data_IF_415144923208
#
_entry.id   IF_415144923208
#
_cell.length_a   1.000
_cell.length_b   1.000
_cell.length_c   1.000
_cell.angle_alpha   90.00
_cell.angle_beta   90.00
_cell.angle_gamma   90.00
#
_symmetry.space_group_name_H-M   'P 1'
#
loop_
_entity.id
_entity.type
_entity.pdbx_description
1 polymer ?
#
# COMPACT_ATOMS: atom_id res chain seq x y z
N UNK A 1 -41.69 29.46 -38.85
CA UNK A 1 -40.31 29.22 -38.10
C UNK A 1 -40.50 29.38 -36.93
N UNK A 2 -40.11 28.04 -36.35
CA UNK A 2 -39.50 28.02 -34.78
C UNK A 2 -39.73 26.54 -34.34
N UNK A 3 -38.27 26.28 -34.31
CA UNK A 3 -37.96 24.38 -34.11
C UNK A 3 -37.79 24.52 -32.64
N UNK A 4 -38.81 23.49 -32.01
CA UNK A 4 -38.39 23.36 -30.55
C UNK A 4 -37.90 21.86 -30.21
N UNK A 5 -36.79 21.93 -30.32
CA UNK A 5 -35.91 20.98 -29.67
C UNK A 5 -36.16 20.63 -28.49
N UNK A 6 -36.82 19.26 -28.24
CA UNK A 6 -36.94 18.65 -26.93
C UNK A 6 -35.57 18.17 -26.60
N UNK A 7 -34.45 18.18 -25.83
CA UNK A 7 -33.24 17.41 -25.37
C UNK A 7 -33.61 16.72 -23.95
N UNK A 8 -33.58 15.24 -24.70
CA UNK A 8 -33.44 13.96 -23.73
C UNK A 8 -32.70 13.46 -22.74
N UNK A 9 -32.69 14.11 -21.74
CA UNK A 9 -31.78 13.84 -20.28
C UNK A 9 -31.47 12.43 -19.90
N UNK A 10 -31.04 11.70 -20.72
CA UNK A 10 -30.29 10.63 -20.15
C UNK A 10 -29.28 10.80 -19.28
N UNK A 11 -29.80 10.06 -17.81
CA UNK A 11 -29.30 10.18 -17.01
C UNK A 11 -27.75 8.94 -16.89
N UNK A 12 -26.73 9.31 -16.69
CA UNK A 12 -25.63 8.79 -16.61
C UNK A 12 -25.27 8.13 -15.25
N UNK A 13 -25.94 6.47 -14.90
CA UNK A 13 -25.64 5.74 -13.93
C UNK A 13 -23.88 5.72 -13.93
N UNK A 14 -23.72 6.24 -13.13
CA UNK A 14 -21.91 6.11 -12.84
C UNK A 14 -21.71 4.62 -12.47
N UNK A 15 -21.49 3.69 -12.92
CA UNK A 15 -21.40 2.22 -12.26
C UNK A 15 -20.24 2.57 -11.82
N UNK A 16 -19.76 2.16 -10.32
CA UNK A 16 -18.37 2.16 -10.06
C UNK A 16 -18.16 0.82 -10.22
N UNK A 17 -16.89 0.65 -10.60
CA UNK A 17 -15.90 -0.23 -11.13
C UNK A 17 -15.63 -0.93 -9.81
N UNK A 18 -16.42 -2.68 -9.63
CA UNK A 18 -15.70 -3.13 -8.28
C UNK A 18 -13.91 -3.37 -8.82
N UNK A 19 -12.96 -2.95 -7.65
CA UNK A 19 -11.77 -3.22 -7.35
C UNK A 19 -12.08 -4.52 -7.51
N UNK A 20 -10.65 -5.03 -8.10
CA UNK A 20 -10.08 -6.71 -7.75
C UNK A 20 -9.38 -6.42 -6.08
N UNK A 21 -10.18 -7.77 -5.30
CA UNK A 21 -9.56 -7.78 -4.13
C UNK A 21 -8.12 -7.86 -4.02
N UNK A 22 -7.78 -7.08 -3.04
CA UNK A 22 -5.85 -7.45 -2.79
C UNK A 22 -6.17 -8.11 -1.40
N UNK A 23 -6.32 -9.14 -1.92
CA UNK A 23 -5.78 -10.52 -0.39
C UNK A 23 -4.61 -10.35 0.80
N UNK A 24 -4.03 -9.56 0.13
CA UNK A 24 -2.52 -9.49 1.13
C UNK A 24 -2.59 -7.56 1.02
N UNK A 25 -3.27 -7.43 1.44
CA UNK A 25 -2.91 -5.85 2.56
C UNK A 25 -2.36 -6.24 3.93
N UNK A 26 -1.53 -5.99 4.26
CA UNK A 26 -0.80 -6.40 5.35
C UNK A 26 -1.49 -4.80 6.06
N UNK A 27 -1.44 -5.31 7.84
CA UNK A 27 -2.02 -4.34 8.18
C UNK A 27 -1.42 -3.76 9.61
N UNK A 28 -0.55 -2.95 8.87
CA UNK A 28 0.74 -2.56 9.79
C UNK A 28 -0.31 -1.25 10.04
N UNK A 29 0.27 -0.38 11.44
CA UNK A 29 -0.57 0.45 12.00
C UNK A 29 -1.87 0.63 11.46
N UNK A 30 -2.69 -0.25 11.75
CA UNK A 30 -4.04 -0.19 12.31
C UNK A 30 -4.04 -0.60 13.76
N UNK A 31 -5.50 -0.21 13.98
CA UNK A 31 -5.52 0.59 15.83
C UNK A 31 -6.19 -0.63 16.47
N UNK A 32 -5.79 -1.47 17.06
CA UNK A 32 -6.70 -3.24 17.61
C UNK A 32 -8.30 -2.75 17.83
N UNK A 33 -8.81 -3.07 17.61
CA UNK A 33 -10.68 -3.10 17.67
C UNK A 33 -10.95 -2.27 16.37
N UNK A 34 -10.47 -1.48 15.98
CA UNK A 34 -10.48 -0.60 14.56
C UNK A 34 -11.28 -1.40 13.29
N UNK A 35 -11.81 -1.05 12.52
CA UNK A 35 -12.46 -1.73 11.27
C UNK A 35 -11.66 -0.97 10.05
N UNK A 36 -11.50 -1.97 8.97
CA UNK A 36 -10.85 -1.94 7.97
C UNK A 36 -11.86 -2.35 6.61
N UNK A 37 -11.31 -1.74 5.37
CA UNK A 37 -11.91 -2.08 4.53
C UNK A 37 -11.10 -2.84 3.18
N UNK A 38 -11.54 -3.84 2.13
CA UNK A 38 -10.78 -3.83 1.34
C UNK A 38 -12.14 -3.69 0.27
N UNK A 39 -12.26 -2.77 -0.62
CA UNK A 39 -13.13 -2.02 -1.20
C UNK A 39 -14.09 -1.71 -0.25
N UNK A 40 -15.63 -1.81 -1.29
CA UNK A 40 -16.77 -0.96 -0.52
C UNK A 40 -17.00 -2.68 -0.05
N UNK A 41 -16.87 -3.61 -0.58
CA UNK A 41 -17.62 -4.70 -0.26
C UNK A 41 -17.17 -5.96 0.83
N UNK A 42 -15.96 -5.93 1.27
CA UNK A 42 -15.03 -6.36 2.23
C UNK A 42 -14.75 -5.83 3.34
N UNK A 43 -15.06 -5.99 4.60
CA UNK A 43 -14.13 -5.39 6.09
C UNK A 43 -13.88 -6.23 6.71
N UNK A 44 -12.60 -6.23 7.36
CA UNK A 44 -11.91 -6.63 8.80
C UNK A 44 -11.89 -6.32 9.77
N UNK A 45 -11.99 -6.75 11.18
CA UNK A 45 -11.26 -5.79 12.38
C UNK A 45 -9.58 -5.96 12.46
N UNK A 46 -9.25 -5.00 13.07
CA UNK A 46 -7.59 -5.20 13.36
C UNK A 46 -7.95 -5.67 14.85
N UNK A 47 -7.18 -6.81 14.54
CA UNK A 47 -6.67 -7.81 16.34
C UNK A 47 -6.25 -7.59 16.56
N UNK A 48 -4.45 -6.91 15.86
CA UNK A 48 -3.37 -6.23 16.19
C UNK A 48 -2.86 -5.89 14.99
N UNK A 49 -1.73 -4.82 15.31
CA UNK A 49 -0.85 -4.34 14.51
C UNK A 49 -0.17 -5.47 13.46
N UNK A 50 -0.09 -5.70 12.10
CA UNK A 50 0.89 -6.70 11.59
C UNK A 50 0.19 -7.73 11.33
N UNK A 51 -1.28 -7.75 11.99
CA UNK A 51 -2.04 -9.21 11.58
C UNK A 51 -2.20 -9.14 10.02
N UNK A 52 -2.74 -10.75 10.13
CA UNK A 52 -3.38 -10.81 8.74
C UNK A 52 -4.59 -10.69 8.65
N UNK A 53 -5.44 -9.44 7.74
CA UNK A 53 -6.87 -9.44 8.21
C UNK A 53 -7.98 -10.39 7.57
N UNK A 54 -8.74 -10.62 8.55
CA UNK A 54 -9.54 -12.37 8.54
C UNK A 54 -10.71 -11.16 7.64
N UNK A 55 -10.97 -11.18 6.31
CA UNK A 55 -11.78 -10.68 5.28
C UNK A 55 -13.01 -11.05 5.39
N UNK A 56 -14.26 -10.24 5.53
CA UNK A 56 -15.23 -10.72 6.05
C UNK A 56 -16.57 -9.41 4.95
N UNK A 57 -17.21 -10.49 4.00
CA UNK A 57 -18.42 -9.36 3.12
C UNK A 57 -19.44 -8.66 3.74
N UNK A 58 -19.53 -7.65 3.91
CA UNK A 58 -20.56 -6.87 3.95
C UNK A 58 -21.96 -7.41 3.70
N UNK A 59 -22.96 -6.80 4.67
CA UNK A 59 -24.12 -7.25 4.55
C UNK A 59 -24.76 -6.29 3.36
N UNK A 60 -25.86 -7.74 2.29
CA UNK A 60 -26.63 -6.37 1.40
C UNK A 60 -27.35 -5.31 2.03
N UNK A 61 -27.18 -4.40 0.77
CA UNK A 61 -27.55 -2.73 1.32
C UNK A 61 -26.98 -2.06 2.29
N UNK A 62 -25.49 -2.70 2.22
CA UNK A 62 -24.25 -2.07 3.39
C UNK A 62 -23.37 -1.84 2.31
N UNK A 63 -22.16 -0.82 2.79
CA UNK A 63 -21.14 -0.78 2.22
C UNK A 63 -19.55 -0.16 3.14
N UNK A 64 -18.69 -0.64 3.05
CA UNK A 64 -17.61 -0.40 3.63
C UNK A 64 -16.81 1.14 3.58
N UNK A 65 -16.59 1.76 4.63
CA UNK A 65 -16.03 3.28 4.10
C UNK A 65 -15.44 3.97 4.54
N UNK A 66 -13.89 3.71 4.83
CA UNK A 66 -13.07 4.71 5.60
C UNK A 66 -12.82 6.34 5.01
N UNK A 67 -12.59 7.06 6.30
CA UNK A 67 -12.31 8.95 6.09
C UNK A 67 -10.98 8.56 7.06
N UNK A 68 -9.85 8.77 6.44
CA UNK A 68 -8.76 9.16 7.03
C UNK A 68 -8.27 7.64 7.43
N UNK A 69 -7.53 7.29 8.61
CA UNK A 69 -7.74 5.78 9.78
C UNK A 69 -9.05 5.38 10.24
N UNK A 70 -10.21 6.16 10.18
CA UNK A 70 -11.44 5.62 10.79
C UNK A 70 -12.34 4.92 9.24
N UNK A 71 -12.56 3.63 9.85
CA UNK A 71 -13.54 3.07 8.42
C UNK A 71 -14.49 2.88 9.60
N UNK A 72 -15.68 2.55 8.79
CA UNK A 72 -17.42 1.93 8.91
C UNK A 72 -18.13 1.11 8.06
N UNK A 73 -18.42 0.74 8.44
CA UNK A 73 -19.95 0.11 7.82
C UNK A 73 -21.24 1.10 7.33
N UNK A 74 -21.47 1.71 6.33
CA UNK A 74 -22.95 2.21 5.84
C UNK A 74 -23.61 1.70 5.14
N UNK A 75 -25.04 2.22 5.64
CA UNK A 75 -25.90 1.58 4.13
C UNK A 75 -26.01 2.83 3.10
N UNK A 76 -25.83 1.99 2.15
CA UNK A 76 -25.53 1.86 0.37
C UNK A 76 -27.16 2.89 0.12
N UNK A 77 -28.17 2.81 1.01
CA UNK A 77 -29.20 3.92 0.72
C UNK A 77 -29.83 4.85 1.89
N UNK A 78 -29.32 6.20 1.58
CA UNK A 78 -29.69 7.51 2.76
C UNK A 78 -30.73 7.22 3.84
N UNK A 79 -31.32 5.96 4.05
CA UNK A 79 -32.95 5.91 4.85
C UNK A 79 -32.51 5.05 6.30
N UNK A 80 -32.56 5.69 7.01
CA UNK A 80 -31.95 5.07 8.62
C UNK A 80 -33.04 4.10 9.01
N UNK A 81 -33.19 2.51 8.76
CA UNK A 81 -33.48 1.50 9.67
C UNK A 81 -32.64 1.97 10.79
N UNK A 82 -33.73 2.17 12.24
CA UNK A 82 -33.16 2.22 13.08
C UNK A 82 -33.64 0.74 14.19
N UNK A 83 -32.65 0.48 14.61
CA UNK A 83 -33.03 -0.60 15.09
C UNK A 83 -33.50 -0.15 16.57
N UNK A 84 -34.45 -1.37 17.08
CA UNK A 84 -35.32 -0.76 18.45
C UNK A 84 -34.70 -0.85 19.57
N UNK A 85 -34.75 -0.34 19.99
CA UNK A 85 -34.60 0.05 22.11
C UNK A 85 -33.60 0.22 22.68
N UNK A 86 -32.99 1.41 22.37
CA UNK A 86 -31.99 1.90 23.54
C UNK A 86 -32.37 3.45 23.39
N UNK A 87 -33.13 3.93 24.81
CA UNK A 87 -33.65 5.27 24.59
C UNK A 87 -32.68 6.37 25.89
N UNK A 88 -31.55 7.24 25.50
CA UNK A 88 -31.41 8.24 26.32
C UNK A 88 -32.00 9.21 26.79
N UNK A 89 -31.92 9.83 28.04
CA UNK A 89 -32.19 10.84 29.00
C UNK A 89 -31.96 10.33 30.44
N UNK A 90 -30.83 10.95 30.54
CA UNK A 90 -30.47 11.85 31.37
C UNK A 90 -30.72 12.19 32.84
N UNK A 91 -30.00 13.06 33.68
CA UNK A 91 -29.33 14.13 33.39
C UNK A 91 -27.90 14.19 33.71
N UNK A 92 -27.29 15.66 33.69
CA UNK A 92 -25.89 16.24 34.25
C UNK A 92 -25.91 16.49 35.42
N UNK A 93 -25.03 15.54 36.63
CA UNK A 93 -24.34 16.66 37.85
C UNK A 93 -22.74 17.29 37.84
N UNK A 94 -22.19 17.57 38.23
CA UNK A 94 -21.06 18.20 38.29
C UNK A 94 -20.15 18.51 39.94
N UNK A 95 -19.60 17.40 40.32
CA UNK A 95 -18.70 18.43 41.35
C UNK A 95 -17.19 17.74 41.51
N UNK A 96 -16.34 17.75 42.20
CA UNK A 96 -15.31 18.45 41.93
C UNK A 96 -13.90 17.68 42.37
N UNK A 97 -12.44 18.01 42.28
CA UNK A 97 -11.26 17.73 42.02
C UNK A 97 -10.91 18.11 43.84
N UNK A 98 -9.92 17.28 44.25
CA UNK A 98 -9.86 17.51 46.05
C UNK A 98 -8.12 18.12 45.41
N UNK A 99 -8.05 19.26 46.70
CA UNK A 99 -6.83 19.74 46.78
C UNK A 99 -6.25 20.57 48.09
N UNK A 100 -4.98 20.41 48.50
CA UNK A 100 -4.47 20.71 49.69
C UNK A 100 -4.16 20.21 50.94
N UNK A 101 -2.70 19.89 51.24
CA UNK A 101 -2.21 20.99 51.70
C UNK A 101 -2.07 20.43 53.45
N UNK A 102 -1.37 20.83 53.98
CA UNK A 102 -0.48 22.02 54.12
C UNK A 102 1.34 21.15 54.56
N UNK A 103 2.03 22.35 54.47
CA UNK A 103 3.68 22.51 53.99
C UNK A 103 4.56 23.11 55.82
N UNK A 104 5.53 22.72 55.53
CA UNK A 104 6.47 23.71 56.38
C UNK A 104 7.60 23.79 55.74
N UNK A 105 8.54 24.99 56.32
CA UNK A 105 9.70 25.77 55.46
C UNK A 105 11.24 25.79 55.65
N UNK A 106 11.69 26.18 54.93
CA UNK A 106 13.34 26.68 54.53
C UNK A 106 13.76 27.41 54.18
N UNK A 107 14.43 27.96 53.83
CA UNK A 107 15.37 28.62 52.90
C UNK A 107 17.12 27.98 53.15
N UNK A 108 18.24 28.67 52.26
CA UNK A 108 18.36 29.52 51.94
C UNK A 108 19.93 28.71 50.95
N UNK A 109 20.07 29.87 49.80
CA UNK A 109 20.97 30.38 48.72
C UNK A 109 22.01 29.46 48.67
N UNK A 110 21.99 29.01 47.47
CA UNK A 110 23.57 29.52 46.19
C UNK A 110 24.72 28.90 46.50
N UNK A 111 25.30 28.11 44.83
CA UNK A 111 26.54 28.14 45.15
C UNK A 111 26.99 27.46 43.63
N UNK A 112 27.84 27.59 42.83
CA UNK A 112 28.05 26.97 41.13
C UNK A 112 29.79 27.55 41.34
N UNK A 113 30.60 26.76 41.22
CA UNK A 113 30.69 25.83 39.73
C UNK A 113 31.97 24.68 39.78
N UNK A 114 31.95 23.74 38.49
CA UNK A 114 32.95 22.79 38.16
C UNK A 114 33.29 21.71 39.08
N UNK A 115 33.65 20.82 38.35
CA UNK A 115 34.86 19.96 38.21
C UNK A 115 35.18 18.42 38.08
N UNK A 116 35.20 17.92 37.06
CA UNK A 116 35.36 16.35 36.60
C UNK A 116 36.96 15.50 36.08
N UNK A 117 37.04 14.66 35.89
CA UNK A 117 36.67 13.54 36.57
C UNK A 117 37.39 13.05 37.63
N UNK A 118 38.17 11.32 38.08
CA UNK A 118 38.77 10.66 37.32
C UNK A 118 37.40 9.35 37.48
N UNK A 119 38.82 8.13 37.66
CA UNK A 119 37.72 6.91 37.78
C UNK A 119 38.40 5.98 38.99
N UNK A 120 37.96 5.43 39.93
CA UNK A 120 37.72 4.95 41.02
C UNK A 120 37.22 3.28 41.33
N UNK A 121 37.85 1.77 41.44
CA UNK A 121 37.62 0.26 41.29
C UNK A 121 36.01 0.38 42.32
N UNK A 122 35.65 -0.65 42.21
CA UNK A 122 35.04 -1.98 42.36
C UNK A 122 34.60 -1.98 44.07
N UNK A 123 33.31 -1.84 44.67
CA UNK A 123 32.98 -2.68 46.04
C UNK A 123 31.83 -3.27 45.49
N UNK A 124 31.32 -4.56 46.00
CA UNK A 124 30.30 -5.41 45.77
C UNK A 124 29.56 -5.51 46.66
N UNK A 125 28.25 -5.38 47.41
CA UNK A 125 27.91 -6.53 48.40
C UNK A 125 26.99 -7.13 47.39
N UNK A 126 26.21 -8.36 48.12
CA UNK A 126 26.04 -9.45 47.67
C UNK A 126 24.24 -9.29 47.96
N UNK A 127 23.06 -9.67 47.72
CA UNK A 127 22.13 -9.77 47.70
C UNK A 127 21.41 -10.55 47.01
N UNK A 128 20.55 -11.59 48.31
CA UNK A 128 19.56 -13.30 47.13
C UNK A 128 18.61 -12.74 46.50
N UNK A 129 18.60 -14.01 45.23
CA UNK A 129 17.25 -13.61 44.59
C UNK A 129 16.18 -13.84 45.83
N UNK A 130 15.27 -13.29 45.03
CA UNK A 130 13.26 -12.90 45.62
C UNK A 130 13.55 -14.71 44.41
N UNK A 131 12.70 -15.27 45.61
CA UNK A 131 11.77 -16.25 44.36
C UNK A 131 10.67 -15.97 43.79
N UNK A 132 9.97 -16.69 42.64
CA UNK A 132 9.17 -16.27 41.64
C UNK A 132 7.84 -17.02 42.34
N UNK A 133 6.80 -16.76 42.41
CA UNK A 133 5.50 -17.52 43.44
C UNK A 133 5.42 -18.55 41.83
N UNK A 134 4.64 -19.60 42.62
CA UNK A 134 4.86 -20.99 41.67
C UNK A 134 3.42 -20.75 41.22
N UNK A 135 2.88 -21.54 39.88
CA UNK A 135 1.74 -21.14 39.16
C UNK A 135 0.51 -22.42 39.85
N UNK A 136 -0.70 -21.11 40.10
CA UNK A 136 -1.86 -22.29 40.50
C UNK A 136 -2.17 -23.19 39.54
N UNK A 137 -3.03 -24.40 40.23
CA UNK A 137 -3.32 -25.65 39.76
C UNK A 137 -4.87 -25.91 39.22
N UNK A 138 -5.04 -24.61 38.94
CA UNK A 138 -6.79 -24.66 38.77
C UNK A 138 -6.86 -25.54 37.35
N UNK A 139 -7.94 -26.75 37.58
CA UNK A 139 -8.24 -27.23 36.42
C UNK A 139 -9.27 -26.45 35.78
N UNK A 140 -9.08 -26.89 34.46
CA UNK A 140 -10.24 -26.18 33.42
C UNK A 140 -11.12 -26.29 33.02
N UNK A 141 -12.42 -26.22 33.13
CA UNK A 141 -13.48 -26.77 33.11
C UNK A 141 -14.04 -27.78 31.72
N UNK A 142 -14.25 -28.44 31.80
CA UNK A 142 -15.05 -29.52 30.59
C UNK A 142 -16.48 -29.18 30.45
N UNK A 143 -16.20 -29.03 28.80
CA UNK A 143 -17.51 -28.75 28.10
C UNK A 143 -18.11 -29.77 28.02
N UNK A 144 -19.53 -29.55 28.55
CA UNK A 144 -20.53 -30.77 28.70
C UNK A 144 -20.82 -31.55 27.15
N UNK A 145 -20.92 -32.49 26.75
CA UNK A 145 -21.63 -32.93 25.64
C UNK A 145 -22.70 -33.20 25.39
N UNK A 146 -23.20 -32.82 24.99
CA UNK A 146 -24.68 -32.06 24.25
C UNK A 146 -24.80 -32.74 22.81
N UNK A 147 -25.65 -33.79 22.88
CA UNK A 147 -25.77 -34.29 21.43
C UNK A 147 -26.53 -33.69 20.62
N UNK A 148 -26.26 -33.72 18.96
CA UNK A 148 -26.56 -32.41 17.95
C UNK A 148 -27.52 -33.69 17.43
N UNK A 149 -28.15 -33.13 17.11
CA UNK A 149 -29.47 -33.94 16.65
C UNK A 149 -29.15 -34.12 15.18
N UNK A 150 -29.36 -35.48 14.29
CA UNK A 150 -29.43 -35.59 13.06
C UNK A 150 -30.42 -35.17 12.42
N UNK A 151 -30.18 -34.54 11.02
CA UNK A 151 -31.47 -34.09 10.54
C UNK A 151 -31.58 -35.60 9.45
N UNK A 152 -32.94 -35.68 9.31
CA UNK A 152 -33.62 -36.21 8.57
C UNK A 152 -33.63 -36.30 7.42
N UNK A 153 -33.47 -37.32 6.68
CA UNK A 153 -32.97 -37.20 4.92
C UNK A 153 -34.61 -37.74 4.19
N UNK A 154 -34.81 -36.40 3.94
CA UNK A 154 -36.16 -36.92 3.47
C UNK A 154 -36.29 -37.10 1.90
N UNK A 155 -36.38 -38.19 1.39
CA UNK A 155 -36.18 -38.08 -0.29
C UNK A 155 -36.80 -36.86 -1.29
N UNK A 156 -35.67 -36.86 -2.04
CA UNK A 156 -36.08 -35.58 -3.09
C UNK A 156 -36.39 -36.33 -4.23
N UNK A 157 -37.36 -35.75 -4.72
CA UNK A 157 -38.39 -36.24 -5.99
C UNK A 157 -37.31 -36.79 -7.42
N UNK A 158 -37.46 -37.39 -8.11
CA UNK A 158 -36.82 -37.52 -8.94
C UNK A 158 -37.31 -36.83 -10.17
N UNK A 159 -36.84 -35.55 -11.23
CA UNK A 159 -37.14 -34.93 -12.19
C UNK A 159 -37.31 -36.06 -13.69
N UNK A 160 -38.82 -35.38 -14.25
CA UNK A 160 -39.13 -36.12 -15.27
C UNK A 160 -38.50 -35.57 -16.27
N UNK A 161 -38.35 -36.73 -17.19
CA UNK A 161 -37.98 -36.44 -18.42
C UNK A 161 -39.04 -35.78 -19.51
N UNK A 162 -38.79 -35.17 -20.02
CA UNK A 162 -39.18 -34.11 -21.23
C UNK A 162 -38.46 -33.49 -21.86
N UNK A 163 -38.09 -34.42 -22.86
CA UNK A 163 -37.36 -33.98 -24.11
C UNK A 163 -37.01 -32.29 -25.07
N UNK A 164 -36.36 -31.71 -24.76
CA UNK A 164 -36.66 -30.31 -25.60
C UNK A 164 -36.51 -30.63 -27.33
N UNK A 165 -36.98 -29.93 -28.66
CA UNK A 165 -36.66 -29.97 -29.56
C UNK A 165 -35.33 -29.61 -30.26
N UNK A 166 -34.64 -30.37 -30.63
CA UNK A 166 -32.97 -30.20 -31.34
C UNK A 166 -33.08 -29.11 -32.67
N UNK A 167 -32.69 -27.87 -32.10
CA UNK A 167 -32.19 -26.52 -33.40
C UNK A 167 -31.24 -26.94 -34.49
N UNK A 168 -31.46 -26.80 -35.76
CA UNK A 168 -30.83 -27.36 -36.82
C UNK A 168 -29.32 -26.75 -36.95
N UNK A 169 -28.66 -27.44 -37.28
CA UNK A 169 -26.88 -26.31 -36.96
C UNK A 169 -26.84 -25.93 -38.69
N UNK A 170 -27.33 -24.83 -38.97
CA UNK A 170 -26.29 -23.73 -39.52
C UNK A 170 -25.11 -23.22 -39.56
N UNK A 171 -24.12 -23.25 -40.07
CA UNK A 171 -22.92 -22.41 -39.73
C UNK A 171 -22.80 -21.04 -39.62
N UNK A 172 -22.87 -20.58 -38.39
CA UNK A 172 -22.57 -19.04 -37.86
C UNK A 172 -21.63 -18.74 -39.03
N UNK A 173 -21.58 -17.34 -38.98
CA UNK A 173 -20.77 -16.39 -40.03
C UNK A 173 -19.68 -16.18 -39.03
N UNK A 174 -18.25 -16.06 -38.85
CA UNK A 174 -17.51 -15.35 -37.94
C UNK A 174 -17.33 -13.79 -37.38
N UNK A 175 -17.61 -13.77 -36.18
CA UNK A 175 -17.58 -12.42 -35.76
C UNK A 175 -16.09 -12.30 -36.25
N UNK A 176 -15.99 -10.75 -37.05
CA UNK A 176 -14.53 -10.31 -37.21
C UNK A 176 -15.18 -8.67 -35.64
N UNK A 177 -14.70 -9.17 -34.95
CA UNK A 177 -14.64 -8.19 -33.63
C UNK A 177 -13.26 -7.66 -33.58
N UNK A 178 -13.22 -6.10 -34.99
CA UNK A 178 -12.23 -5.08 -34.18
C UNK A 178 -12.16 -4.79 -32.71
N UNK A 179 -10.93 -4.62 -32.53
CA UNK A 179 -11.11 -4.34 -30.67
C UNK A 179 -11.57 -2.64 -30.84
N UNK A 180 -12.94 -2.82 -29.89
CA UNK A 180 -13.26 -1.40 -29.63
C UNK A 180 -12.00 -0.83 -28.11
N UNK A 181 -11.51 0.07 -28.64
CA UNK A 181 -10.54 0.99 -27.60
C UNK A 181 -11.19 1.00 -25.83
N UNK A 182 -10.46 0.57 -25.14
CA UNK A 182 -10.73 1.10 -23.96
C UNK A 182 -10.37 2.10 -23.64
N UNK A 183 -11.03 2.64 -22.50
CA UNK A 183 -10.90 4.11 -22.31
C UNK A 183 -9.75 4.21 -20.96
N UNK A 184 -8.67 4.33 -21.48
CA UNK A 184 -7.46 4.53 -20.59
C UNK A 184 -7.54 5.99 -19.89
N UNK A 185 -7.86 6.06 -18.75
CA UNK A 185 -7.90 7.24 -17.94
C UNK A 185 -6.65 8.25 -17.96
N UNK A 186 -5.35 7.64 -18.47
CA UNK A 186 -3.27 7.62 -18.55
C UNK A 186 -3.84 8.94 -19.74
N UNK A 187 -4.31 10.25 -19.87
CA UNK A 187 -4.27 10.78 -21.16
C UNK A 187 -3.15 12.03 -20.61
N UNK A 188 -1.75 11.37 -19.89
CA UNK A 188 -0.59 12.27 -20.18
C UNK A 188 0.03 12.56 -21.52
N UNK A 189 0.94 13.62 -21.47
CA UNK A 189 1.45 13.83 -22.33
C UNK A 189 2.23 12.69 -22.83
N UNK A 190 2.50 12.85 -24.43
CA UNK A 190 3.57 11.90 -25.07
C UNK A 190 4.66 12.67 -25.15
N UNK A 191 5.54 12.26 -24.86
CA UNK A 191 6.99 12.71 -25.27
C UNK A 191 7.74 12.19 -26.30
N UNK A 192 8.08 12.62 -27.78
CA UNK A 192 8.74 11.93 -28.74
C UNK A 192 10.29 11.34 -28.50
N UNK A 193 10.66 11.91 -27.21
CA UNK A 193 11.85 12.44 -27.03
C UNK A 193 11.86 12.11 -25.62
N UNK A 194 13.52 11.71 -24.94
CA UNK A 194 13.82 11.69 -23.26
C UNK A 194 13.78 13.00 -22.99
N UNK A 195 13.17 13.33 -21.82
CA UNK A 195 13.64 14.51 -21.05
C UNK A 195 14.84 14.77 -20.67
N UNK A 196 15.55 16.41 -20.77
CA UNK A 196 16.61 16.38 -19.72
C UNK A 196 16.34 16.11 -18.19
N UNK A 197 17.89 15.86 -18.07
CA UNK A 197 17.57 15.97 -16.26
C UNK A 197 18.01 17.69 -15.79
N UNK A 198 16.86 17.63 -14.85
CA UNK A 198 16.76 18.69 -13.97
C UNK A 198 16.96 18.45 -12.78
N UNK A 199 17.97 19.34 -11.85
CA UNK A 199 17.87 18.94 -10.76
C UNK A 199 16.96 20.21 -9.87
N UNK A 200 16.10 18.78 -8.69
CA UNK A 200 14.94 19.31 -7.67
C UNK A 200 15.60 19.56 -6.38
N UNK A 201 15.46 20.70 -5.87
CA UNK A 201 15.82 20.25 -4.26
C UNK A 201 14.32 21.08 -4.01
N UNK A 202 14.36 21.02 -2.34
CA UNK A 202 13.07 21.57 -1.72
C UNK A 202 12.46 20.12 -1.16
N UNK A 203 11.27 20.55 -1.03
CA UNK A 203 10.09 20.19 -0.07
C UNK A 203 9.47 18.83 -1.27
N UNK A 204 9.19 19.30 -2.16
CA UNK A 204 8.94 17.99 -3.34
C UNK A 204 7.65 18.90 -3.74
N UNK A 205 7.30 20.22 -3.72
CA UNK A 205 6.36 21.48 -4.01
C UNK A 205 6.49 21.67 -5.57
N UNK A 206 5.75 21.94 -6.00
CA UNK A 206 5.86 22.95 -7.42
C UNK A 206 6.35 24.76 -7.01
N UNK A 207 6.02 24.50 -6.01
CA UNK A 207 6.68 26.15 -5.19
C UNK A 207 8.25 26.15 -5.42
N UNK A 208 8.80 24.90 -5.11
CA UNK A 208 10.49 24.37 -5.17
C UNK A 208 10.10 24.07 -6.51
N UNK A 209 9.58 24.63 -7.78
CA UNK A 209 9.72 24.08 -8.71
C UNK A 209 9.63 22.34 -9.70
N UNK A 210 9.27 21.35 -8.48
CA UNK A 210 8.77 19.90 -9.18
C UNK A 210 7.46 19.98 -10.05
N UNK A 211 7.64 18.95 -10.82
CA UNK A 211 6.59 18.74 -11.20
C UNK A 211 5.50 18.37 -10.64
N UNK A 212 4.14 18.66 -11.51
CA UNK A 212 2.83 17.80 -10.64
C UNK A 212 2.16 16.27 -11.32
N UNK A 213 1.72 15.72 -10.79
CA UNK A 213 1.53 14.68 -11.42
C UNK A 213 0.73 14.67 -13.06
N UNK A 214 -0.05 15.94 -12.94
CA UNK A 214 -0.61 16.27 -14.08
C UNK A 214 0.04 16.58 -15.42
N UNK A 215 1.56 16.72 -15.19
CA UNK A 215 2.69 17.12 -15.70
C UNK A 215 3.74 15.80 -16.00
N UNK A 216 3.42 14.26 -15.89
CA UNK A 216 4.19 13.05 -15.91
C UNK A 216 3.50 12.84 -17.36
N UNK A 217 4.30 12.11 -18.55
CA UNK A 217 3.75 11.70 -19.35
C UNK A 217 3.08 10.10 -19.20
N UNK A 218 2.00 9.62 -20.21
CA UNK A 218 1.62 8.30 -19.61
C UNK A 218 2.48 6.83 -19.33
N UNK A 219 1.75 5.84 -18.90
CA UNK A 219 3.00 4.98 -18.51
C UNK A 219 3.43 4.36 -19.54
N UNK A 220 2.36 3.95 -20.92
CA UNK A 220 2.93 3.69 -22.02
C UNK A 220 4.05 4.41 -22.77
N UNK A 221 4.29 5.93 -22.59
CA UNK A 221 4.44 6.56 -22.96
C UNK A 221 6.30 6.87 -21.86
N UNK A 222 6.31 6.78 -20.84
CA UNK A 222 7.43 5.89 -19.60
C UNK A 222 8.03 5.00 -20.15
N UNK A 223 7.51 3.88 -20.25
CA UNK A 223 7.64 2.90 -20.35
C UNK A 223 8.24 2.58 -22.24
N UNK A 224 8.10 3.39 -23.22
CA UNK A 224 8.56 3.63 -24.30
C UNK A 224 9.27 4.01 -24.33
N UNK A 225 10.01 4.73 -23.67
CA UNK A 225 11.21 5.30 -23.32
C UNK A 225 12.29 5.14 -22.87
N UNK A 226 11.74 4.07 -21.91
CA UNK A 226 12.75 3.44 -21.13
C UNK A 226 13.34 2.02 -21.50
N UNK A 227 12.24 1.27 -22.73
CA UNK A 227 11.96 0.09 -22.94
C UNK A 227 13.97 -0.14 -23.69
N UNK A 228 14.75 0.42 -24.42
CA UNK A 228 15.90 0.57 -24.71
C UNK A 228 16.99 0.03 -23.30
N UNK A 229 16.68 0.21 -22.13
CA UNK A 229 17.32 0.64 -21.05
C UNK A 229 17.42 -1.12 -20.32
N UNK A 230 15.20 -1.37 -20.21
CA UNK A 230 14.91 -2.64 -19.29
C UNK A 230 15.90 -3.65 -20.79
N UNK A 231 15.63 -3.70 -21.88
CA UNK A 231 16.59 -4.79 -22.71
C UNK A 231 17.70 -4.98 -22.44
N UNK A 232 18.54 -4.36 -21.62
CA UNK A 232 20.30 -4.30 -21.46
C UNK A 232 20.29 -4.02 -19.92
N UNK A 233 19.00 -4.00 -18.94
CA UNK A 233 19.55 -3.73 -17.92
C UNK A 233 20.17 -4.29 -17.17
N UNK A 234 19.96 -5.80 -17.42
CA UNK A 234 20.88 -7.35 -15.96
C UNK A 234 22.38 -6.85 -16.94
N UNK A 235 22.67 -5.93 -17.16
CA UNK A 235 24.42 -5.83 -17.94
C UNK A 235 24.64 -5.41 -16.36
N UNK A 236 24.74 -5.12 -15.41
CA UNK A 236 25.80 -4.17 -14.79
C UNK A 236 25.30 -4.96 -13.38
N UNK A 237 24.00 -6.07 -13.50
CA UNK A 237 24.09 -7.25 -12.45
C UNK A 237 24.93 -8.31 -12.83
N UNK A 238 25.92 -8.28 -14.31
CA UNK A 238 25.86 -9.24 -14.84
C UNK A 238 25.38 -10.45 -14.37
N UNK A 239 23.83 -10.18 -14.87
CA UNK A 239 23.27 -11.93 -15.24
C UNK A 239 22.95 -11.65 -16.86
N UNK A 240 21.93 -12.99 -16.91
CA UNK A 240 21.27 -12.73 -18.13
C UNK A 240 20.04 -11.82 -18.46
N UNK A 241 19.88 -11.22 -19.48
CA UNK A 241 19.21 -9.91 -19.61
C UNK A 241 17.83 -10.57 -19.57
N UNK A 242 16.77 -9.95 -19.56
CA UNK A 242 15.04 -10.27 -19.53
C UNK A 242 14.61 -10.73 -20.99
N UNK A 243 14.11 -12.12 -21.41
CA UNK A 243 13.24 -12.44 -21.73
C UNK A 243 12.51 -11.28 -22.74
N UNK A 244 11.93 -11.40 -24.23
CA UNK A 244 10.39 -10.52 -24.52
C UNK A 244 9.39 -10.96 -23.55
N UNK A 245 9.25 -12.24 -23.26
CA UNK A 245 8.27 -12.96 -22.27
C UNK A 245 8.25 -11.78 -20.56
N UNK A 246 9.54 -12.30 -20.02
CA UNK A 246 9.96 -11.34 -18.99
C UNK A 246 9.97 -9.68 -19.18
N UNK A 247 9.81 -9.27 -20.03
CA UNK A 247 9.84 -7.79 -20.45
C UNK A 247 8.41 -7.63 -20.51
N UNK A 248 7.59 -8.44 -21.07
CA UNK A 248 6.03 -8.11 -21.12
C UNK A 248 5.39 -8.34 -20.04
N UNK A 249 5.71 -9.48 -19.40
CA UNK A 249 5.18 -9.74 -18.18
C UNK A 249 5.19 -8.78 -16.90
N UNK A 250 6.77 -8.25 -16.91
CA UNK A 250 6.90 -6.98 -16.10
C UNK A 250 6.30 -5.86 -15.86
N UNK A 251 5.71 -5.39 -17.57
CA UNK A 251 5.13 -4.48 -17.51
C UNK A 251 3.96 -4.73 -17.21
N UNK A 252 2.93 -5.62 -17.82
CA UNK A 252 1.76 -6.51 -17.00
C UNK A 252 1.23 -6.41 -15.64
N UNK A 253 3.03 -6.56 -15.12
CA UNK A 253 2.81 -6.37 -13.35
C UNK A 253 2.73 -5.22 -12.97
N UNK A 254 3.11 -4.24 -13.19
CA UNK A 254 3.10 -2.81 -12.80
C UNK A 254 1.64 -2.46 -13.07
N UNK A 255 0.86 -3.14 -14.06
CA UNK A 255 -0.07 -2.17 -14.90
C UNK A 255 -1.45 -2.95 -13.61
N UNK A 256 -1.09 -4.41 -13.34
CA UNK A 256 -2.20 -5.29 -12.59
C UNK A 256 -2.18 -4.75 -10.94
N UNK A 257 -0.49 -4.53 -10.46
CA UNK A 257 -0.31 -4.27 -9.49
C UNK A 257 -0.41 -2.35 -8.98
N UNK A 258 -0.84 -1.67 -10.11
CA UNK A 258 -0.79 -0.44 -9.92
C UNK A 258 -2.40 -0.58 -10.27
N UNK A 259 -3.31 -1.41 -10.85
CA UNK A 259 -5.01 -1.46 -10.64
C UNK A 259 -5.64 -1.62 -9.50
N UNK A 260 -5.02 -2.48 -8.69
CA UNK A 260 -5.44 -3.50 -7.81
C UNK A 260 -4.64 -2.82 -6.42
N UNK A 261 -3.76 -2.16 -6.55
CA UNK A 261 -2.94 -1.52 -5.06
C UNK A 261 -4.02 -0.09 -4.96
N UNK A 262 -4.17 0.74 -6.09
CA UNK A 262 -4.73 2.17 -6.40
C UNK A 262 -3.34 3.12 -6.59
N UNK A 263 -1.84 2.54 -6.16
CA UNK A 263 -0.51 3.40 -6.34
C UNK A 263 -1.14 3.53 -7.94
N UNK A 264 -0.28 4.81 -8.05
CA UNK A 264 -0.12 5.25 -9.53
C UNK A 264 1.17 4.57 -10.17
N UNK A 265 0.59 3.73 -11.24
CA UNK A 265 1.21 2.79 -12.48
C UNK A 265 2.81 3.35 -12.76
N UNK A 266 2.69 5.06 -12.97
CA UNK A 266 3.53 5.42 -13.11
C UNK A 266 4.98 5.80 -12.06
N UNK A 267 4.50 5.74 -11.14
CA UNK A 267 5.05 5.41 -9.65
C UNK A 267 5.51 4.47 -9.06
N UNK A 268 5.09 3.44 -9.60
CA UNK A 268 6.03 2.31 -9.52
C UNK A 268 6.56 1.98 -10.52
N UNK A 269 6.46 2.40 -11.38
CA UNK A 269 7.50 2.23 -12.76
C UNK A 269 8.84 3.49 -12.64
N UNK A 270 8.57 4.53 -12.05
CA UNK A 270 9.59 5.19 -11.66
C UNK A 270 10.45 4.37 -10.52
N UNK A 271 10.02 3.76 -9.40
CA UNK A 271 10.90 3.44 -8.39
C UNK A 271 11.44 1.91 -9.07
N UNK A 272 10.98 0.89 -9.95
CA UNK A 272 11.22 0.13 -10.60
C UNK A 272 12.67 -0.05 -11.12
N UNK A 273 12.58 1.73 -11.69
CA UNK A 273 13.69 2.33 -12.92
C UNK A 273 14.58 2.49 -11.95
N UNK A 274 14.61 3.20 -10.88
CA UNK A 274 15.66 3.83 -10.03
C UNK A 274 16.41 2.61 -9.11
N UNK A 275 15.72 1.62 -8.47
CA UNK A 275 16.06 0.28 -7.88
C UNK A 275 16.79 -0.74 -8.93
N UNK A 276 16.56 -1.29 -9.76
CA UNK A 276 16.74 -2.20 -10.98
C UNK A 276 16.56 -2.14 -12.25
N UNK A 277 16.63 -0.47 -12.78
CA UNK A 277 16.65 0.03 -14.52
C UNK A 277 15.42 -1.46 -14.93
N UNK A 278 14.56 -1.96 -14.31
CA UNK A 278 13.98 -3.26 -15.03
C UNK A 278 14.50 -4.73 -14.61
N UNK A 279 15.94 -4.90 -14.93
CA UNK A 279 16.17 -6.17 -14.63
C UNK A 279 15.82 -7.12 -13.67
N UNK A 280 14.70 -8.04 -14.12
CA UNK A 280 14.25 -8.69 -13.19
C UNK A 280 14.87 -10.21 -12.08
N UNK A 281 16.31 -10.62 -12.96
CA UNK A 281 17.42 -11.22 -12.14
C UNK A 281 18.13 -10.06 -11.03
N UNK A 282 17.68 -8.61 -10.95
CA UNK A 282 18.35 -7.97 -10.20
C UNK A 282 18.64 -8.11 -8.70
N UNK A 283 20.51 -8.15 -8.20
CA UNK A 283 21.10 -8.71 -6.97
C UNK A 283 20.57 -8.16 -5.91
N UNK A 284 20.09 -8.15 -4.50
CA UNK A 284 20.07 -7.95 -2.76
C UNK A 284 21.06 -6.83 -2.97
N UNK A 285 20.57 -5.92 -2.22
CA UNK A 285 20.80 -4.42 -1.86
C UNK A 285 21.30 -5.43 -0.46
N UNK A 286 22.16 -5.61 0.71
CA UNK A 286 22.11 -5.44 1.74
C UNK A 286 23.26 -4.88 2.77
N UNK A 287 22.53 -4.25 3.90
CA UNK A 287 23.49 -3.43 4.83
C UNK A 287 23.03 -4.29 5.89
N UNK A 288 22.07 -3.96 6.99
CA UNK A 288 21.77 -4.71 7.98
C UNK A 288 20.72 -5.76 8.14
N UNK A 289 19.53 -5.29 6.72
CA UNK A 289 18.45 -5.97 6.20
C UNK A 289 19.04 -6.16 4.54
N UNK A 290 18.17 -7.66 4.32
CA UNK A 290 18.18 -7.85 2.87
C UNK A 290 16.80 -7.15 1.89
N UNK A 291 17.55 -6.59 0.87
CA UNK A 291 16.22 -6.18 0.05
C UNK A 291 16.54 -6.31 -1.39
N UNK A 292 15.37 -7.80 -1.63
CA UNK A 292 15.39 -8.03 -2.91
C UNK A 292 14.31 -7.71 -4.03
N UNK A 293 14.81 -7.55 -5.37
CA UNK A 293 13.93 -7.46 -6.46
C UNK A 293 13.61 -6.45 -7.51
N UNK A 294 12.74 -5.91 -8.01
CA UNK A 294 12.44 -5.46 -9.54
C UNK A 294 12.87 -4.04 -8.48
N UNK A 295 11.68 -3.84 -6.93
CA UNK A 295 12.09 -2.65 -6.04
C UNK A 295 12.79 -2.71 -5.23
N UNK A 296 13.61 -3.69 -4.99
CA UNK A 296 14.52 -3.59 -3.99
C UNK A 296 13.73 -3.58 -2.26
N UNK A 297 12.68 -4.28 -2.43
CA UNK A 297 11.95 -4.49 -1.00
C UNK A 297 12.50 -4.93 0.18
N UNK A 298 12.16 -4.11 1.29
CA UNK A 298 12.72 -4.58 2.53
C UNK A 298 11.86 -5.78 2.75
N UNK A 299 12.63 -6.53 3.02
CA UNK A 299 12.79 -8.22 3.42
C UNK A 299 11.56 -8.62 2.19
N UNK A 300 11.62 -8.48 1.27
CA UNK A 300 10.86 -9.45 -0.15
C UNK A 300 11.24 -10.58 -0.03
N UNK A 301 9.82 -11.43 -0.23
CA UNK A 301 10.28 -12.93 -0.27
C UNK A 301 10.58 -13.25 -1.57
N UNK A 302 10.09 -12.39 -2.65
CA UNK A 302 10.29 -12.47 -4.46
C UNK A 302 11.61 -11.95 -4.66
N UNK A 303 12.59 -12.84 -5.76
CA UNK A 303 13.53 -12.35 -6.37
C UNK A 303 13.71 -13.49 -7.12
N UNK A 304 14.39 -13.57 -8.58
CA UNK A 304 15.08 -14.02 -10.03
C UNK A 304 16.48 -13.77 -9.73
N UNK A 305 16.84 -13.34 -8.57
CA UNK A 305 18.71 -13.34 -8.71
C UNK A 305 18.67 -14.82 -9.08
N UNK A 306 20.41 -15.11 -9.40
CA UNK A 306 20.79 -15.98 -10.12
C UNK A 306 19.54 -17.36 -10.40
N UNK A 307 18.45 -16.69 -11.29
CA UNK A 307 17.25 -17.80 -11.82
C UNK A 307 17.92 -18.18 -13.19
N UNK A 308 17.43 -18.51 -14.13
CA UNK A 308 17.62 -18.98 -15.08
C UNK A 308 17.06 -18.67 -15.82
N UNK A 309 15.42 -18.75 -15.69
CA UNK A 309 14.30 -17.83 -15.69
C UNK A 309 13.61 -17.37 -15.03
N UNK A 310 13.07 -16.19 -15.37
CA UNK A 310 11.75 -15.38 -14.14
C UNK A 310 10.55 -16.07 -14.36
N UNK A 311 9.53 -16.45 -13.67
CA UNK A 311 8.35 -16.41 -14.09
C UNK A 311 7.62 -15.22 -13.45
N UNK A 312 6.04 -15.13 -14.51
CA UNK A 312 5.19 -14.23 -13.56
C UNK A 312 4.60 -13.98 -12.32
N UNK A 313 4.71 -14.96 -12.07
CA UNK A 313 4.37 -15.12 -10.32
C UNK A 313 5.41 -14.33 -9.60
N UNK A 314 7.01 -14.42 -9.82
CA UNK A 314 8.14 -13.83 -9.13
C UNK A 314 8.07 -12.71 -9.72
N UNK A 315 7.85 -12.18 -11.02
CA UNK A 315 8.19 -11.05 -11.48
C UNK A 315 6.54 -9.82 -10.53
N UNK A 316 5.63 -10.49 -10.64
CA UNK A 316 4.36 -9.91 -9.98
C UNK A 316 4.69 -10.10 -8.91
N UNK A 317 5.08 -10.71 -7.97
CA UNK A 317 5.25 -11.02 -6.74
C UNK A 317 6.43 -9.75 -6.18
N UNK A 318 7.63 -9.67 -6.76
CA UNK A 318 8.40 -8.63 -7.07
C UNK A 318 7.63 -7.35 -6.86
N UNK A 319 7.23 -6.56 -7.74
CA UNK A 319 5.94 -5.74 -8.17
C UNK A 319 5.28 -5.65 -6.11
N UNK A 320 4.52 -6.47 -6.43
CA UNK A 320 3.66 -6.34 -4.95
C UNK A 320 4.59 -6.51 -3.81
N UNK A 321 5.35 -6.90 -3.99
CA UNK A 321 6.47 -6.52 -2.25
C UNK A 321 7.18 -4.84 -2.04
N UNK A 322 7.31 -4.45 -3.50
CA UNK A 322 6.76 -3.11 -3.84
C UNK A 322 6.35 -2.24 -3.07
N UNK A 323 5.17 -2.72 -3.63
CA UNK A 323 3.92 -1.81 -3.95
C UNK A 323 2.69 -1.67 -2.60
N UNK A 324 2.76 -2.89 -2.46
CA UNK A 324 2.42 -3.39 -1.26
C UNK A 324 2.78 -3.77 0.22
N UNK A 325 4.13 -3.00 0.37
CA UNK A 325 4.94 -3.48 1.65
C UNK A 325 5.41 -4.96 1.66
N UNK A 326 6.21 -5.32 2.79
CA UNK A 326 6.35 -6.65 3.21
C UNK A 326 5.51 -7.17 4.76
N UNK A 327 5.75 -8.40 5.56
CA UNK A 327 5.54 -7.84 6.65
C UNK A 327 6.40 -7.40 7.59
N UNK A 328 7.52 -6.91 6.82
CA UNK A 328 8.49 -5.99 8.07
C UNK A 328 8.41 -4.46 7.54
N UNK A 329 8.54 -4.67 6.41
CA UNK A 329 8.45 -2.71 5.55
C UNK A 329 7.50 -2.41 4.83
N UNK A 330 7.11 -0.97 4.80
CA UNK A 330 6.19 -0.32 4.14
C UNK A 330 6.18 0.03 3.03
N UNK A 331 5.21 -0.46 1.90
CA UNK A 331 5.04 -0.56 0.53
C UNK A 331 5.10 1.16 -0.10
N UNK A 332 4.93 1.35 -1.29
CA UNK A 332 4.50 2.83 -1.78
C UNK A 332 3.20 2.77 -1.39
N UNK A 333 2.34 1.72 -1.23
CA UNK A 333 1.06 2.56 -0.58
C UNK A 333 0.58 3.13 0.63
N UNK A 334 1.80 2.71 1.67
CA UNK A 334 1.61 3.07 2.94
C UNK A 334 2.51 4.04 3.13
N UNK A 335 4.11 4.08 2.05
CA UNK A 335 4.55 5.58 2.29
C UNK A 335 3.64 7.06 1.64
N UNK A 336 2.73 6.22 0.49
CA UNK A 336 2.09 7.38 0.14
C UNK A 336 0.79 8.00 1.08
N UNK A 337 0.50 6.89 2.00
CA UNK A 337 -0.39 7.67 3.02
C UNK A 337 -0.20 8.29 4.22
N UNK A 338 1.50 8.31 4.50
CA UNK A 338 2.50 8.71 5.48
C UNK A 338 3.04 9.91 4.91
N UNK A 339 3.39 9.82 3.70
CA UNK A 339 3.71 11.15 3.04
C UNK A 339 2.44 12.64 2.98
N UNK A 340 1.38 12.10 3.12
CA UNK A 340 0.47 13.15 3.61
C UNK A 340 0.29 13.25 2.10
N UNK A 341 -1.35 14.32 1.76
CA UNK A 341 -2.09 14.52 0.92
C UNK A 341 -1.37 15.70 0.23
N UNK A 342 -1.32 15.97 -1.38
CA UNK A 342 -1.67 17.40 -1.97
C UNK A 342 -0.01 17.24 -2.34
N UNK A 343 0.07 18.44 -3.12
CA UNK A 343 1.26 18.27 -4.21
C UNK A 343 2.77 17.92 -3.52
N UNK A 344 3.58 16.76 -4.51
CA UNK A 344 5.16 16.73 -3.90
C UNK A 344 4.68 15.18 -2.95
N UNK A 345 3.51 14.61 -2.44
CA UNK A 345 3.41 13.63 -1.73
C UNK A 345 4.02 12.60 -2.49
N UNK A 346 3.86 11.94 -4.08
CA UNK A 346 5.00 10.96 -4.46
C UNK A 346 6.61 11.11 -4.08
N UNK A 347 7.13 12.59 -4.23
CA UNK A 347 7.97 12.87 -3.94
C UNK A 347 8.78 12.47 -2.09
N UNK A 348 7.93 13.17 -1.72
CA UNK A 348 8.21 12.67 -0.38
C UNK A 348 7.89 10.92 0.15
N UNK A 349 6.92 10.33 -0.53
CA UNK A 349 6.61 8.81 -0.50
C UNK A 349 8.44 8.16 -1.33
N UNK A 350 8.68 8.92 -2.19
CA UNK A 350 9.81 8.13 -2.86
C UNK A 350 11.22 8.40 -1.90
N UNK A 351 10.94 9.93 -1.07
CA UNK A 351 12.39 9.73 -0.07
C UNK A 351 11.83 8.88 1.22
N UNK A 352 10.76 8.90 1.87
CA UNK A 352 10.39 7.70 2.54
C UNK A 352 11.11 6.11 2.37
N UNK A 353 10.92 5.82 1.49
CA UNK A 353 11.04 4.47 0.53
C UNK A 353 13.11 4.00 0.41
N UNK A 354 13.21 5.27 0.25
CA UNK A 354 14.84 5.23 -0.20
C UNK A 354 15.63 5.57 1.49
N UNK A 355 15.04 6.32 2.14
CA UNK A 355 15.82 6.55 3.34
C UNK A 355 14.66 6.28 4.94
N UNK A 356 13.74 5.62 4.96
CA UNK A 356 12.62 5.25 5.50
C UNK A 356 11.72 6.34 6.50
N UNK A 357 12.49 7.64 6.24
CA UNK A 357 11.69 8.73 6.46
C UNK A 357 12.13 10.26 5.92
N UNK A 358 11.39 11.09 5.63
CA UNK A 358 11.82 12.60 5.19
C UNK A 358 12.46 13.33 6.38
N UNK A 359 13.72 14.01 6.23
CA UNK A 359 14.21 14.76 7.17
C UNK A 359 13.39 15.55 7.91
N UNK A 360 13.59 16.13 9.24
CA UNK A 360 13.49 17.23 9.91
C UNK A 360 12.95 18.71 9.69
N UNK A 361 14.09 19.33 8.91
CA UNK A 361 13.57 19.91 7.85
C UNK A 361 12.63 19.96 6.22
N UNK A 362 12.20 18.60 6.26
CA UNK A 362 11.48 19.04 5.05
C UNK A 362 11.93 18.29 3.67
N UNK A 363 13.37 18.90 3.81
CA UNK A 363 14.32 19.02 2.66
C UNK A 363 14.50 17.45 1.90
N UNK A 364 13.72 17.23 0.81
CA UNK A 364 14.07 15.80 -0.03
C UNK A 364 15.74 15.42 -0.41
N UNK A 365 16.27 16.62 -0.51
CA UNK A 365 17.81 16.50 -0.75
C UNK A 365 18.26 15.78 0.17
N UNK A 366 18.21 15.92 1.50
CA UNK A 366 18.97 15.40 2.61
C UNK A 366 18.22 13.44 2.76
N UNK A 367 19.31 12.66 2.09
CA UNK A 367 19.39 11.31 1.88
C UNK A 367 19.02 10.57 3.53
N UNK A 368 20.10 11.54 4.60
CA UNK A 368 19.93 10.26 5.55
C UNK A 368 20.63 9.48 5.85
N UNK A 369 21.65 9.18 4.86
CA UNK A 369 22.32 7.77 4.93
C UNK A 369 22.53 7.11 4.03
N UNK A 370 20.82 7.41 3.06
CA UNK A 370 21.00 6.82 1.75
C UNK A 370 20.90 8.02 0.66
N UNK A 371 20.73 7.82 -0.38
CA UNK A 371 20.89 8.32 -2.06
C UNK A 371 20.11 10.14 -1.92
N UNK A 372 21.30 10.82 -1.58
CA UNK A 372 20.81 12.55 -1.42
C UNK A 372 20.18 12.52 -2.61
N UNK A 373 20.14 12.29 -4.29
CA UNK A 373 19.55 12.38 -5.56
C UNK A 373 18.31 11.50 -5.72
N UNK A 374 18.05 10.62 -4.79
CA UNK A 374 16.64 9.44 -4.89
C UNK A 374 15.41 10.49 -5.45
N UNK A 375 15.25 11.52 -4.76
CA UNK A 375 13.58 11.95 -4.93
C UNK A 375 14.07 12.34 -6.07
N UNK A 376 14.77 13.24 -6.53
CA UNK A 376 15.36 14.55 -8.21
C UNK A 376 15.32 13.11 -8.66
N UNK A 377 16.16 12.48 -8.92
CA UNK A 377 15.64 10.97 -9.65
C UNK A 377 14.29 10.58 -10.05
N UNK A 378 13.65 10.63 -9.02
CA UNK A 378 12.55 10.09 -9.50
C UNK A 378 11.32 11.13 -10.03
N UNK A 379 11.69 12.01 -9.69
CA UNK A 379 11.01 13.50 -10.41
C UNK A 379 11.16 13.48 -11.82
N UNK A 380 12.41 13.18 -12.21
CA UNK A 380 13.61 13.48 -13.95
C UNK A 380 13.04 12.41 -14.39
N UNK A 381 12.55 10.74 -14.03
CA UNK A 381 12.09 9.40 -14.18
C UNK A 381 10.32 9.63 -14.53
N UNK A 382 9.35 10.08 -13.91
CA UNK A 382 8.46 10.63 -13.99
C UNK A 382 8.43 11.44 -14.88
N UNK A 383 9.04 12.71 -15.39
CA UNK A 383 9.24 13.52 -16.08
C UNK A 383 9.18 12.93 -17.76
N UNK A 384 9.92 11.86 -18.01
CA UNK A 384 10.49 11.26 -19.15
C UNK A 384 11.92 11.26 -19.73
N UNK A 385 12.50 11.18 -18.54
CA UNK A 385 13.69 10.89 -18.40
C UNK A 385 14.57 9.76 -17.85
N UNK A 386 15.27 9.13 -19.08
CA UNK A 386 15.21 7.43 -19.65
C UNK A 386 16.75 7.17 -19.34
N UNK A 387 17.61 7.88 -18.80
CA UNK A 387 19.27 7.54 -18.49
C UNK A 387 19.37 6.33 -17.27
N UNK A 388 20.21 5.56 -17.56
CA UNK A 388 20.53 4.88 -16.59
C UNK A 388 21.35 5.74 -15.06
N UNK A 389 22.24 6.78 -15.52
CA UNK A 389 23.63 7.26 -14.66
C UNK A 389 22.26 8.51 -14.12
N UNK A 390 22.39 8.25 -12.81
CA UNK A 390 22.27 10.24 -12.89
C UNK A 390 22.94 11.36 -12.71
N UNK A 391 22.30 12.09 -13.47
CA UNK A 391 23.42 13.83 -13.45
C UNK A 391 23.22 14.84 -11.67
N UNK A 392 22.79 13.74 -11.21
CA UNK A 392 22.71 15.01 -9.87
C UNK A 392 24.08 14.50 -8.86
N UNK A 393 24.22 15.42 -8.40
CA UNK A 393 25.61 15.49 -7.92
C UNK A 393 25.27 16.04 -6.24
N UNK A 394 25.18 15.61 -5.21
CA UNK A 394 24.57 16.32 -3.49
C UNK A 394 25.80 15.92 -2.97
#
# INVERSE_FOLDING_TARGET
MKTTTLATLAGLAASAAAYPVADHLWARACTPGALMCNGSTQFALCVAADSTPQWMNVSEGTQCVCSGSECSITSTNGTLASAPGASPTAPLTSAPAPEGTPAQSASVSAAVPTSAPPAGSSLVPSSSPVAAPAPSSDPAPVPSSAPVPVPSSAPVPAPSSAAAPVPSSGPAPAPSSAAAPAPSPDAGPAPSSPAPYKLYLGNGSPADGWPTESKWPSFEALWTLNLPLIKTACTYSKQPQNSEQETAELKSAIESVGQSSGVDTRFIFAIVMQESRGCVRVGSTANSVKNPGLMQSHEGPHTCYDKPTCSNEEIEGMIKDGTLGTPTGDGLKQLLLRAGPGEGQFYRAARMYNSGKVDGSGLLQLGIGATNCYSTDIANRLSGWSQDTTACHL
#
